data_IF_822999353374
#
_entry.id   IF_822999353374
#
_cell.length_a   1.000
_cell.length_b   1.000
_cell.length_c   1.000
_cell.angle_alpha   90.00
_cell.angle_beta   90.00
_cell.angle_gamma   90.00
#
_symmetry.space_group_name_H-M   'P 1'
#
loop_
_entity.id
_entity.type
_entity.pdbx_description
1 polymer ?
#
# COMPACT_ATOMS: atom_id res chain seq x y z
N UNK A 1 -13.20 13.74 15.01
CA UNK A 1 -14.66 13.22 14.16
C UNK A 1 -15.35 13.93 14.60
N UNK A 2 -16.34 13.99 13.66
CA UNK A 2 -16.72 13.43 12.38
C UNK A 2 -17.35 14.42 11.36
N UNK A 3 -17.14 14.16 9.62
CA UNK A 3 -17.53 13.45 9.30
C UNK A 3 -17.27 13.39 7.47
N UNK A 4 -17.22 12.48 6.57
CA UNK A 4 -17.03 12.44 5.38
C UNK A 4 -17.34 13.28 4.51
N UNK A 5 -16.25 13.48 3.36
CA UNK A 5 -16.39 14.14 2.14
C UNK A 5 -15.61 13.73 0.78
N UNK A 6 -16.54 11.91 0.37
CA UNK A 6 -15.84 11.72 -0.78
C UNK A 6 -16.65 13.08 -1.87
N UNK A 7 -16.05 13.75 -2.32
CA UNK A 7 -16.39 14.73 -3.31
C UNK A 7 -15.20 14.99 -4.27
N UNK A 8 -14.56 14.12 -4.66
CA UNK A 8 -13.64 13.55 -6.35
C UNK A 8 -14.42 13.48 -7.42
N UNK A 9 -14.49 14.45 -7.82
CA UNK A 9 -14.88 14.29 -9.93
C UNK A 9 -15.55 15.76 -10.28
N UNK A 10 -16.55 16.17 -9.51
CA UNK A 10 -17.58 16.64 -10.14
C UNK A 10 -17.20 17.94 -9.61
N UNK A 11 -16.56 18.78 -8.89
CA UNK A 11 -16.28 20.21 -8.48
C UNK A 11 -15.20 20.94 -9.88
N UNK A 12 -14.63 19.66 -10.75
CA UNK A 12 -13.59 20.42 -11.52
C UNK A 12 -13.89 21.01 -12.57
N UNK A 13 -14.94 20.38 -13.48
CA UNK A 13 -15.81 21.00 -14.82
C UNK A 13 -16.07 22.02 -15.08
N UNK A 14 -15.51 23.30 -13.71
CA UNK A 14 -16.20 24.64 -13.99
C UNK A 14 -15.76 25.38 -13.65
N UNK A 15 -14.28 24.64 -13.37
CA UNK A 15 -12.98 25.83 -13.49
C UNK A 15 -12.69 26.07 -15.05
N UNK A 16 -12.24 27.27 -15.41
CA UNK A 16 -11.81 27.54 -16.59
C UNK A 16 -10.29 27.19 -16.44
N UNK A 17 -9.68 26.10 -16.27
CA UNK A 17 -8.42 25.71 -16.06
C UNK A 17 -7.81 25.78 -17.55
N UNK A 18 -6.75 26.28 -17.88
CA UNK A 18 -5.67 26.34 -19.07
C UNK A 18 -5.43 25.49 -19.52
N UNK A 19 -5.31 24.75 -20.79
CA UNK A 19 -5.24 23.47 -21.31
C UNK A 19 -3.80 22.99 -21.54
N UNK A 20 -2.62 24.19 -20.77
CA UNK A 20 -1.60 23.83 -20.84
C UNK A 20 -1.04 23.37 -19.35
N UNK A 21 -2.12 23.25 -18.38
CA UNK A 21 -1.86 22.76 -16.86
C UNK A 21 -2.88 21.32 -17.05
N UNK A 22 -2.90 21.06 -18.40
CA UNK A 22 -3.69 19.52 -18.14
C UNK A 22 -2.83 18.49 -18.19
N UNK A 23 -1.60 18.55 -19.34
CA UNK A 23 -0.43 17.38 -18.55
C UNK A 23 -0.05 17.35 -16.88
N UNK A 24 -0.31 18.75 -16.17
CA UNK A 24 0.09 18.41 -14.96
C UNK A 24 -1.28 17.41 -14.23
N UNK A 25 -2.04 18.14 -14.52
CA UNK A 25 -3.30 17.35 -14.08
C UNK A 25 -3.41 15.94 -14.04
N UNK A 26 -3.39 15.13 -15.15
CA UNK A 26 -3.10 13.76 -15.84
C UNK A 26 -2.40 13.22 -14.92
N UNK A 27 -1.04 13.74 -14.72
CA UNK A 27 0.22 13.09 -14.01
C UNK A 27 -0.15 12.87 -12.47
N UNK A 28 -1.06 13.93 -11.83
CA UNK A 28 -1.52 13.89 -10.63
C UNK A 28 -2.85 13.27 -9.99
N UNK A 29 -3.32 12.65 -11.23
CA UNK A 29 -4.42 12.02 -10.97
C UNK A 29 -4.68 10.28 -11.50
N UNK A 30 -3.36 10.15 -11.37
CA UNK A 30 -3.00 9.12 -11.50
C UNK A 30 -3.40 8.06 -10.54
N UNK A 31 -4.36 8.49 -10.18
CA UNK A 31 -5.08 6.94 -8.66
C UNK A 31 -6.03 5.82 -9.31
N UNK A 32 -4.65 5.00 -10.20
CA UNK A 32 -5.25 3.54 -10.21
C UNK A 32 -5.80 3.06 -9.06
N UNK A 33 -6.86 3.36 -8.59
CA UNK A 33 -7.73 2.71 -7.70
C UNK A 33 -7.64 1.02 -7.49
N UNK A 34 -6.60 0.71 -7.31
CA UNK A 34 -5.98 -0.51 -7.23
C UNK A 34 -7.35 -1.06 -6.24
N UNK A 35 -7.95 -2.12 -6.14
CA UNK A 35 -9.11 -2.78 -5.01
C UNK A 35 -7.72 -3.61 -3.83
N UNK A 36 -7.92 -2.99 -2.70
CA UNK A 36 -7.40 -3.70 -1.46
C UNK A 36 -8.15 -4.61 -1.34
N UNK A 37 -7.26 -6.39 -1.14
CA UNK A 37 -8.46 -7.26 -0.67
C UNK A 37 -7.53 -7.88 0.56
N UNK A 38 -7.92 -8.18 1.50
CA UNK A 38 -7.43 -8.87 3.07
C UNK A 38 -7.97 -9.80 3.23
N UNK A 39 -6.79 -10.58 3.09
CA UNK A 39 -6.81 -11.88 3.54
C UNK A 39 -7.23 -11.65 5.04
N UNK A 40 -7.91 -13.13 5.73
CA UNK A 40 -8.77 -12.56 6.83
C UNK A 40 -7.38 -13.05 7.92
N UNK A 41 -6.21 -13.50 7.84
CA UNK A 41 -4.82 -13.91 8.47
C UNK A 41 -4.49 -12.15 8.65
N UNK A 42 -4.36 -11.37 7.77
CA UNK A 42 -4.21 -10.01 7.68
C UNK A 42 -4.77 -9.41 8.57
N UNK A 43 -6.15 -9.43 8.48
CA UNK A 43 -6.66 -8.41 9.64
C UNK A 43 -6.97 -8.81 11.07
N UNK A 44 -6.96 -10.27 11.15
CA UNK A 44 -6.36 -10.41 12.38
C UNK A 44 -5.17 -9.80 12.71
N UNK A 45 -3.86 -9.52 12.36
CA UNK A 45 -2.77 -9.10 12.58
C UNK A 45 -2.74 -7.69 12.58
N UNK A 46 -3.39 -7.03 12.02
CA UNK A 46 -3.75 -5.80 11.74
C UNK A 46 -4.67 -4.99 13.26
N UNK A 47 -5.91 -5.73 13.39
CA UNK A 47 -6.30 -5.53 14.63
C UNK A 47 -5.48 -5.97 15.83
N UNK A 48 -4.34 -6.66 16.08
CA UNK A 48 -3.77 -7.26 16.91
C UNK A 48 -2.83 -6.20 17.45
N UNK A 49 -2.38 -5.76 16.13
CA UNK A 49 -1.12 -4.52 16.52
C UNK A 49 -1.62 -2.95 16.01
N UNK A 50 -2.88 -2.96 15.97
CA UNK A 50 -3.72 -1.17 15.67
C UNK A 50 -2.85 -0.79 14.34
N UNK A 51 -2.81 -1.76 12.99
CA UNK A 51 -2.70 -0.96 11.89
C UNK A 51 -3.80 -1.05 11.30
N UNK A 52 -3.99 0.51 10.65
CA UNK A 52 -5.09 0.65 10.18
C UNK A 52 -4.77 0.15 8.47
N UNK A 53 -6.05 -0.24 7.82
CA UNK A 53 -5.80 0.19 6.25
C UNK A 53 -5.65 1.39 5.67
N UNK A 54 -5.06 2.54 6.21
CA UNK A 54 -4.82 3.70 5.40
C UNK A 54 -3.14 3.50 5.62
N UNK A 55 -2.77 2.93 6.99
CA UNK A 55 -1.43 2.62 7.05
C UNK A 55 -1.01 2.02 5.96
N UNK A 56 -1.44 0.87 5.35
CA UNK A 56 -1.48 -0.42 4.62
C UNK A 56 -1.06 0.56 3.53
N UNK A 57 -2.70 1.11 2.82
CA UNK A 57 -2.63 1.80 1.71
C UNK A 57 -1.38 2.82 1.44
N UNK A 58 -0.68 3.11 2.79
CA UNK A 58 -0.08 4.28 2.83
C UNK A 58 1.74 3.59 2.14
N UNK A 59 1.78 2.49 2.90
CA UNK A 59 3.10 1.55 2.93
C UNK A 59 2.69 1.06 1.23
N UNK A 60 1.93 0.39 0.62
CA UNK A 60 1.57 -0.16 -0.57
C UNK A 60 2.10 0.70 -1.51
N UNK A 61 1.65 2.48 -1.44
CA UNK A 61 1.59 3.62 -2.27
C UNK A 61 3.47 4.04 -2.45
N UNK A 62 3.69 4.13 -1.08
CA UNK A 62 5.63 4.99 -1.16
C UNK A 62 6.26 4.09 -0.17
N UNK A 63 5.98 2.77 -0.25
CA UNK A 63 7.05 1.29 0.11
C UNK A 63 8.12 1.19 -1.18
N UNK A 64 8.87 0.50 -0.42
CA UNK A 64 10.28 -0.25 -1.22
C UNK A 64 9.86 -1.73 -1.22
N UNK A 65 9.62 -2.49 -2.11
CA UNK A 65 9.46 -3.56 -2.34
C UNK A 65 11.01 -3.75 -1.85
N UNK A 66 11.08 -5.06 -1.13
CA UNK A 66 12.68 -5.07 -0.59
C UNK A 66 12.73 -6.45 -0.99
N UNK A 67 11.28 -7.73 -1.20
CA UNK A 67 11.62 -8.80 -1.75
C UNK A 67 10.94 -9.31 -2.46
N UNK A 68 11.27 -10.22 -3.59
CA UNK A 68 10.04 -10.72 -4.71
C UNK A 68 10.15 -12.23 -4.86
N UNK A 69 8.41 -12.52 -4.52
CA UNK A 69 8.42 -13.84 -4.52
C UNK A 69 7.65 -13.99 -5.87
N UNK A 70 8.54 -14.04 -7.06
CA UNK A 70 7.62 -14.55 -8.61
C UNK A 70 6.77 -15.87 -8.53
N UNK A 71 7.31 -17.03 -7.90
CA UNK A 71 7.05 -18.29 -7.56
C UNK A 71 5.48 -18.84 -6.49
N UNK A 72 5.22 -17.62 -5.69
CA UNK A 72 3.82 -17.42 -5.30
C UNK A 72 2.78 -18.10 -5.78
N UNK A 73 1.90 -18.70 -5.40
CA UNK A 73 0.56 -18.81 -5.86
C UNK A 73 -0.67 -18.62 -4.88
N UNK A 74 -2.01 -17.85 -5.68
CA UNK A 74 -1.98 -18.06 -7.30
C UNK A 74 -1.25 -16.90 -7.95
N UNK A 75 -1.16 -15.93 -7.56
CA UNK A 75 0.18 -14.91 -7.73
C UNK A 75 1.39 -14.17 -7.50
N UNK A 76 2.50 -13.82 -8.06
CA UNK A 76 3.36 -13.18 -7.65
C UNK A 76 3.21 -12.42 -6.60
N UNK A 77 4.06 -12.75 -4.91
CA UNK A 77 4.03 -11.76 -4.09
C UNK A 77 4.97 -10.99 -3.80
N UNK A 78 5.41 -10.17 -2.94
CA UNK A 78 6.33 -9.23 -2.72
C UNK A 78 6.24 -8.81 -1.43
N UNK A 79 7.49 -8.78 -0.86
CA UNK A 79 7.22 -8.04 0.45
C UNK A 79 7.58 -6.60 0.62
N UNK A 80 6.67 -5.53 0.80
CA UNK A 80 6.65 -3.96 0.49
C UNK A 80 7.46 -3.59 1.94
N UNK A 81 8.51 -2.75 2.67
CA UNK A 81 8.83 -2.03 3.45
C UNK A 81 8.50 -0.69 3.22
N UNK A 82 7.74 0.01 4.51
CA UNK A 82 7.32 1.34 4.34
C UNK A 82 7.30 1.59 5.61
N UNK A 83 7.03 3.21 6.29
CA UNK A 83 6.99 3.60 7.51
C UNK A 83 6.09 4.53 7.30
N UNK A 84 5.11 4.46 8.96
CA UNK A 84 3.78 5.21 9.17
C UNK A 84 4.67 6.28 10.48
N UNK A 85 4.70 7.30 9.77
CA UNK A 85 6.07 8.17 11.14
C UNK A 85 7.42 7.33 11.26
N UNK A 86 7.07 7.37 12.50
CA UNK A 86 8.33 6.11 13.30
C UNK A 86 8.10 4.56 12.94
N UNK A 87 7.08 4.20 12.51
CA UNK A 87 6.72 2.87 12.62
C UNK A 87 6.99 2.27 10.78
N UNK A 88 7.89 1.25 11.45
CA UNK A 88 8.55 0.65 10.38
C UNK A 88 6.94 -0.50 10.38
N UNK A 89 6.52 -0.68 8.61
CA UNK A 89 5.64 -2.37 8.71
C UNK A 89 5.71 -2.40 7.28
N UNK A 90 5.73 -4.00 7.66
CA UNK A 90 6.35 -4.88 6.33
C UNK A 90 5.09 -5.63 6.27
N UNK A 91 4.32 -5.15 4.95
CA UNK A 91 2.87 -5.65 4.10
C UNK A 91 3.31 -6.63 2.96
N UNK A 92 3.17 -7.88 3.39
CA UNK A 92 3.18 -9.00 2.16
C UNK A 92 1.84 -8.63 1.49
N UNK A 93 2.29 -8.61 0.43
CA UNK A 93 0.96 -8.44 -1.03
C UNK A 93 1.42 -9.01 -2.21
N UNK A 94 -0.01 -9.48 -3.27
CA UNK A 94 0.16 -10.18 -4.52
C UNK A 94 -0.68 -9.33 -5.21
N UNK A 95 -0.05 -8.84 -6.10
CA UNK A 95 -0.84 -8.32 -7.62
C UNK A 95 -1.75 -9.20 -8.70
N UNK A 96 -2.96 -8.62 -8.46
CA UNK A 96 -3.99 -9.97 -9.42
C UNK A 96 -3.89 -8.11 -10.40
N UNK A 97 -3.21 -8.13 -11.33
CA UNK A 97 -3.49 -7.05 -12.63
C UNK A 97 -4.48 -7.42 -13.58
N UNK A 98 -5.08 -8.53 -13.79
CA UNK A 98 -6.27 -8.74 -14.25
C UNK A 98 -7.30 -8.52 -13.63
N UNK A 99 -7.80 -8.90 -12.34
CA UNK A 99 -8.62 -7.92 -11.55
C UNK A 99 -8.63 -6.91 -10.98
N UNK A 100 -7.44 -6.27 -11.21
CA UNK A 100 -6.87 -4.83 -10.92
C UNK A 100 -6.86 -4.71 -9.44
N UNK A 101 -6.31 -6.07 -8.66
CA UNK A 101 -6.79 -6.06 -7.47
C UNK A 101 -5.04 -6.37 -6.39
N UNK A 102 -4.93 -5.60 -5.14
CA UNK A 102 -3.67 -5.91 -4.70
C UNK A 102 -4.24 -6.80 -3.30
N UNK A 103 -3.89 -8.32 -3.53
CA UNK A 103 -4.37 -9.09 -1.99
C UNK A 103 -3.36 -8.47 -1.09
N UNK A 104 -3.84 -8.15 0.20
CA UNK A 104 -2.56 -8.46 1.24
C UNK A 104 -2.82 -9.64 2.30
N UNK A 105 -1.72 -10.38 2.21
CA UNK A 105 -1.60 -11.42 3.03
C UNK A 105 -1.06 -11.46 4.07
N UNK A 106 -0.54 -10.65 4.49
CA UNK A 106 0.04 -10.53 6.15
C UNK A 106 0.58 -9.15 6.54
N UNK A 107 0.52 -8.78 6.94
CA UNK A 107 1.33 -7.15 7.98
C UNK A 107 1.59 -7.15 9.08
N UNK A 108 2.84 -6.46 9.12
CA UNK A 108 3.77 -6.99 10.79
C UNK A 108 4.33 -5.59 10.84
N UNK A 109 4.81 -5.59 11.86
CA UNK A 109 6.00 -4.30 12.37
C UNK A 109 7.32 -5.87 12.30
N UNK A 110 8.38 -5.03 11.74
CA UNK A 110 9.71 -6.07 11.51
C UNK A 110 10.67 -6.22 12.58
N UNK A 111 10.95 -7.52 13.25
CA UNK A 111 11.59 -8.23 14.41
C UNK A 111 13.09 -7.16 14.11
N UNK A 112 13.21 -6.45 15.09
CA UNK A 112 15.14 -5.78 14.94
C UNK A 112 15.46 -7.37 15.35
N UNK A 113 15.47 -8.11 15.75
CA UNK A 113 16.48 -10.12 15.92
C UNK A 113 16.75 -10.35 14.47
N UNK A 114 15.59 -10.49 13.70
CA UNK A 114 15.55 -11.05 12.68
C UNK A 114 15.66 -10.09 11.04
N UNK A 115 15.91 -8.87 11.58
CA UNK A 115 16.17 -7.91 10.42
C UNK A 115 17.37 -6.52 10.67
N UNK A 116 18.42 -6.81 9.89
CA UNK A 116 19.09 -5.42 10.15
C UNK A 116 18.68 -4.06 10.28
N UNK A 117 19.49 -3.20 11.35
CA UNK A 117 18.95 -1.50 11.28
C UNK A 117 18.59 -1.11 9.43
N UNK A 118 17.39 -0.53 9.69
CA UNK A 118 16.69 0.29 9.04
C UNK A 118 15.13 -1.03 7.81
N UNK A 119 15.07 -2.26 8.60
CA UNK A 119 14.55 -3.53 8.37
C UNK A 119 14.13 -3.95 6.69
N UNK A 120 15.41 -3.69 5.56
CA UNK A 120 15.62 -4.14 4.33
C UNK A 120 15.77 -5.37 4.45
N UNK A 121 16.82 -6.06 5.29
CA UNK A 121 17.59 -7.02 5.37
C UNK A 121 17.41 -8.16 6.61
N UNK A 122 17.21 -9.16 5.75
CA UNK A 122 17.23 -10.35 7.13
C UNK A 122 18.29 -10.65 7.86
N UNK A 123 18.54 -10.60 8.67
CA UNK A 123 20.09 -11.36 9.33
C UNK A 123 20.29 -12.87 9.01
N UNK A 124 21.35 -13.40 8.44
CA UNK A 124 21.76 -14.33 8.64
C UNK A 124 21.51 -14.93 9.66
N UNK A 125 20.92 -16.50 9.83
CA UNK A 125 20.17 -17.56 10.54
C UNK A 125 21.75 -18.30 10.95
#
# INVERSE_FOLDING_TARGET
MPASSSTCLAAYTKLDIPTALQPWLADRVSSENVRLVFRVHAVLRMFERGITMDDVRAVLRTGETIENYPDDSPYPSRLVLGWVGHRPLHVVAADDAEANETVVITVYEPNPARWEPGFRRRRPQ
#
